data_IF_891977361378
#
_entry.id   IF_891977361378
#
_cell.length_a   1.000
_cell.length_b   1.000
_cell.length_c   1.000
_cell.angle_alpha   90.00
_cell.angle_beta   90.00
_cell.angle_gamma   90.00
#
_symmetry.space_group_name_H-M   'P 1'
#
loop_
_entity.id
_entity.type
_entity.pdbx_description
1 polymer ?
2 non-polymer ?
3 non-polymer ?
4 non-polymer ?
5 non-polymer ?
6 water ?
#
# COMPACT_ATOMS: atom_id res chain seq x y z
N UNK A 9 24.05 -2.80 2.96
CA UNK A 9 22.79 -3.63 3.04
C UNK A 9 21.89 -3.33 1.87
N UNK A 10 21.22 -4.38 1.38
CA UNK A 10 20.16 -4.23 0.42
C UNK A 10 19.02 -3.43 1.10
N UNK A 11 18.47 -2.46 0.41
CA UNK A 11 17.44 -1.61 0.99
C UNK A 11 16.12 -1.78 0.27
N UNK A 12 15.09 -2.14 1.04
CA UNK A 12 13.75 -2.36 0.49
C UNK A 12 12.71 -1.46 1.07
N UNK A 13 11.98 -0.73 0.21
CA UNK A 13 10.88 0.11 0.63
C UNK A 13 9.59 -0.69 0.42
N UNK A 14 8.77 -0.77 1.45
CA UNK A 14 7.48 -1.44 1.36
C UNK A 14 6.32 -0.47 1.62
N UNK A 15 5.41 -0.40 0.67
CA UNK A 15 4.22 0.41 0.76
C UNK A 15 3.29 -0.14 1.85
N UNK A 16 2.40 0.71 2.38
CA UNK A 16 1.47 0.29 3.38
C UNK A 16 0.11 -0.03 2.86
N UNK A 17 -0.64 0.96 2.37
CA UNK A 17 -2.00 0.71 1.90
C UNK A 17 -2.00 -0.12 0.57
N UNK A 18 -2.69 -1.24 0.66
CA UNK A 18 -2.81 -2.19 -0.43
C UNK A 18 -1.68 -3.20 -0.50
N UNK A 19 -0.73 -3.13 0.44
CA UNK A 19 0.43 -4.03 0.47
C UNK A 19 0.56 -4.68 1.85
N UNK A 20 0.60 -3.83 2.92
CA UNK A 20 0.61 -4.27 4.26
C UNK A 20 -0.77 -4.27 4.89
N UNK A 21 -1.50 -3.21 4.61
CA UNK A 21 -2.79 -2.94 5.21
C UNK A 21 -3.86 -2.97 4.16
N UNK A 22 -4.96 -3.67 4.48
CA UNK A 22 -6.02 -3.92 3.52
C UNK A 22 -6.99 -2.71 3.40
N UNK A 23 -6.53 -1.69 2.70
CA UNK A 23 -7.27 -0.48 2.43
C UNK A 23 -8.57 -0.82 1.65
N UNK A 24 -8.46 -1.67 0.64
CA UNK A 24 -9.65 -1.96 -0.19
C UNK A 24 -10.79 -2.64 0.60
N UNK A 25 -10.45 -3.68 1.37
CA UNK A 25 -11.43 -4.47 2.15
C UNK A 25 -11.99 -3.64 3.27
N UNK A 26 -11.11 -2.85 3.89
CA UNK A 26 -11.52 -1.96 4.98
C UNK A 26 -12.51 -0.92 4.50
N UNK A 27 -12.16 -0.26 3.41
CA UNK A 27 -12.99 0.73 2.78
C UNK A 27 -14.40 0.10 2.51
N UNK A 28 -14.42 -1.06 1.84
CA UNK A 28 -15.72 -1.63 1.45
C UNK A 28 -16.58 -1.94 2.64
N UNK A 29 -16.00 -2.52 3.68
CA UNK A 29 -16.72 -2.89 4.88
C UNK A 29 -17.34 -1.67 5.50
N UNK A 30 -16.53 -0.61 5.64
CA UNK A 30 -17.02 0.58 6.33
C UNK A 30 -18.05 1.34 5.47
N UNK A 31 -17.87 1.34 4.16
CA UNK A 31 -18.78 2.00 3.27
C UNK A 31 -20.17 1.34 3.33
N UNK A 32 -20.17 0.02 3.26
CA UNK A 32 -21.43 -0.74 3.31
C UNK A 32 -22.16 -0.56 4.64
N UNK A 33 -21.39 -0.49 5.72
CA UNK A 33 -21.97 -0.31 7.04
C UNK A 33 -22.50 1.10 7.18
N UNK A 34 -21.84 2.09 6.59
CA UNK A 34 -22.31 3.46 6.75
C UNK A 34 -23.39 3.83 5.73
N UNK A 35 -23.33 3.28 4.54
CA UNK A 35 -24.21 3.63 3.45
C UNK A 35 -24.90 2.37 2.91
N UNK A 36 -25.62 1.63 3.78
CA UNK A 36 -26.19 0.31 3.41
C UNK A 36 -27.13 0.32 2.24
N UNK A 37 -27.77 1.46 1.96
CA UNK A 37 -28.68 1.51 0.83
C UNK A 37 -28.05 2.04 -0.44
N UNK A 38 -26.72 2.23 -0.48
CA UNK A 38 -26.11 2.69 -1.72
C UNK A 38 -25.55 1.51 -2.48
N UNK A 39 -25.40 1.62 -3.80
CA UNK A 39 -24.68 0.56 -4.48
C UNK A 39 -23.16 0.64 -4.11
N UNK A 40 -22.46 -0.47 -4.31
CA UNK A 40 -21.02 -0.56 -3.99
C UNK A 40 -20.31 -1.37 -5.06
N UNK A 41 -18.97 -1.35 -5.01
CA UNK A 41 -18.12 -2.08 -5.94
C UNK A 41 -17.45 -3.22 -5.23
N UNK A 42 -17.81 -4.45 -5.63
CA UNK A 42 -17.21 -5.63 -5.06
C UNK A 42 -15.72 -5.58 -5.35
N UNK A 43 -14.91 -6.10 -4.45
CA UNK A 43 -13.43 -6.00 -4.61
C UNK A 43 -12.97 -6.54 -5.94
N UNK A 44 -13.55 -7.68 -6.35
CA UNK A 44 -13.21 -8.30 -7.67
C UNK A 44 -13.42 -7.39 -8.84
N UNK A 45 -14.38 -6.45 -8.71
CA UNK A 45 -14.72 -5.53 -9.79
C UNK A 45 -14.04 -4.16 -9.71
N UNK A 46 -13.10 -4.00 -8.78
CA UNK A 46 -12.42 -2.71 -8.65
C UNK A 46 -11.56 -2.46 -9.87
N UNK A 47 -11.71 -1.27 -10.44
CA UNK A 47 -10.97 -0.83 -11.58
C UNK A 47 -10.45 0.60 -11.39
N UNK A 48 -9.18 0.79 -11.70
CA UNK A 48 -8.55 2.09 -11.56
C UNK A 48 -8.07 2.25 -10.11
N UNK A 49 -6.94 2.93 -9.93
CA UNK A 49 -6.33 3.12 -8.64
C UNK A 49 -7.24 3.88 -7.67
N UNK A 50 -7.96 4.89 -8.18
CA UNK A 50 -8.72 5.79 -7.33
C UNK A 50 -10.13 5.31 -7.05
N UNK A 51 -10.35 4.82 -5.81
CA UNK A 51 -11.62 4.31 -5.40
C UNK A 51 -12.75 5.30 -5.66
N UNK A 52 -12.51 6.57 -5.34
CA UNK A 52 -13.60 7.53 -5.44
C UNK A 52 -14.01 7.80 -6.87
N UNK A 53 -13.08 7.65 -7.80
CA UNK A 53 -13.46 7.88 -9.19
C UNK A 53 -14.42 6.78 -9.67
N UNK A 54 -14.20 5.56 -9.26
CA UNK A 54 -15.07 4.48 -9.69
C UNK A 54 -16.44 4.66 -9.06
N UNK A 55 -16.46 4.99 -7.75
CA UNK A 55 -17.70 5.20 -7.04
C UNK A 55 -18.50 6.39 -7.66
N UNK A 56 -17.80 7.44 -8.03
CA UNK A 56 -18.40 8.60 -8.63
C UNK A 56 -19.13 8.30 -9.94
N UNK A 57 -18.60 7.36 -10.73
CA UNK A 57 -19.25 6.94 -12.00
C UNK A 57 -20.46 6.05 -11.74
N UNK A 58 -20.47 5.35 -10.62
CA UNK A 58 -21.59 4.47 -10.24
C UNK A 58 -22.88 5.21 -9.85
N UNK A 59 -22.75 6.38 -9.24
CA UNK A 59 -23.91 7.19 -8.88
C UNK A 59 -23.46 8.60 -8.46
N UNK A 60 -24.22 9.63 -8.86
CA UNK A 60 -23.87 10.98 -8.40
C UNK A 60 -23.80 11.12 -6.86
N UNK A 61 -22.82 11.86 -6.37
CA UNK A 61 -22.59 12.03 -4.93
C UNK A 61 -21.89 10.89 -4.17
N UNK A 62 -21.65 9.76 -4.83
CA UNK A 62 -20.99 8.62 -4.24
C UNK A 62 -19.49 8.87 -4.02
N UNK A 63 -18.86 9.70 -4.86
CA UNK A 63 -17.46 10.02 -4.69
C UNK A 63 -17.24 10.66 -3.29
N UNK A 64 -18.14 11.57 -2.90
CA UNK A 64 -17.99 12.31 -1.65
C UNK A 64 -18.26 11.40 -0.47
N UNK A 65 -19.23 10.50 -0.64
CA UNK A 65 -19.47 9.54 0.41
C UNK A 65 -18.27 8.58 0.60
N UNK A 66 -17.72 8.08 -0.49
CA UNK A 66 -16.46 7.28 -0.43
C UNK A 66 -15.36 8.04 0.33
N UNK A 67 -15.13 9.30 -0.01
CA UNK A 67 -14.09 10.11 0.65
C UNK A 67 -14.32 10.20 2.15
N UNK A 68 -15.55 10.38 2.58
CA UNK A 68 -15.86 10.44 4.01
C UNK A 68 -15.48 9.18 4.78
N UNK A 69 -15.34 8.04 4.11
CA UNK A 69 -14.92 6.84 4.84
C UNK A 69 -13.45 6.93 5.27
N UNK A 70 -12.57 7.24 4.35
CA UNK A 70 -11.12 7.30 4.70
C UNK A 70 -10.71 8.56 5.45
N UNK A 71 -11.57 9.58 5.44
CA UNK A 71 -11.36 10.74 6.28
C UNK A 71 -11.83 10.50 7.72
N UNK A 72 -12.51 9.39 8.01
CA UNK A 72 -13.08 9.22 9.34
C UNK A 72 -12.03 8.67 10.30
N UNK A 73 -12.16 9.08 11.54
CA UNK A 73 -11.34 8.58 12.60
C UNK A 73 -11.39 7.06 12.64
N UNK A 74 -10.24 6.45 12.92
CA UNK A 74 -10.09 5.01 13.00
C UNK A 74 -10.12 4.18 11.70
N UNK A 75 -10.34 4.82 10.57
CA UNK A 75 -10.31 4.10 9.32
C UNK A 75 -8.94 3.45 9.11
N UNK A 76 -7.86 4.22 9.17
CA UNK A 76 -6.52 3.67 8.98
C UNK A 76 -6.14 2.73 10.06
N UNK A 77 -6.41 3.15 11.30
CA UNK A 77 -5.97 2.32 12.41
C UNK A 77 -6.58 0.90 12.39
N UNK A 78 -7.86 0.80 11.97
CA UNK A 78 -8.59 -0.50 12.02
C UNK A 78 -8.43 -1.38 10.76
N UNK A 79 -7.61 -0.97 9.80
CA UNK A 79 -7.31 -1.82 8.65
C UNK A 79 -6.67 -3.11 9.11
N UNK A 80 -7.09 -4.20 8.48
CA UNK A 80 -6.54 -5.50 8.78
C UNK A 80 -5.30 -5.69 7.94
N UNK A 81 -4.30 -6.38 8.48
CA UNK A 81 -3.16 -6.72 7.65
C UNK A 81 -3.51 -7.65 6.52
N UNK A 82 -2.86 -7.48 5.37
CA UNK A 82 -3.06 -8.47 4.32
C UNK A 82 -2.44 -9.80 4.76
N UNK A 83 -2.99 -10.93 4.29
CA UNK A 83 -2.44 -12.24 4.74
C UNK A 83 -0.96 -12.32 4.42
N UNK A 84 -0.18 -12.80 5.36
CA UNK A 84 1.26 -13.00 5.12
C UNK A 84 2.11 -11.73 5.29
N UNK A 85 1.49 -10.54 5.27
CA UNK A 85 2.29 -9.29 5.20
C UNK A 85 3.18 -9.08 6.41
N UNK A 86 2.59 -9.24 7.61
CA UNK A 86 3.35 -8.97 8.85
C UNK A 86 4.52 -9.99 9.01
N UNK A 87 4.20 -11.26 8.84
CA UNK A 87 5.21 -12.33 8.87
C UNK A 87 6.31 -12.10 7.87
N UNK A 88 5.94 -11.74 6.63
CA UNK A 88 6.96 -11.56 5.61
C UNK A 88 7.91 -10.40 5.92
N UNK A 89 7.32 -9.25 6.30
CA UNK A 89 8.17 -8.07 6.58
C UNK A 89 9.04 -8.27 7.79
N UNK A 90 8.51 -8.90 8.81
CA UNK A 90 9.33 -9.23 9.97
C UNK A 90 10.48 -10.14 9.61
N UNK A 91 10.22 -11.17 8.82
CA UNK A 91 11.30 -12.02 8.38
C UNK A 91 12.27 -11.25 7.51
N UNK A 92 11.74 -10.48 6.53
CA UNK A 92 12.57 -9.67 5.68
C UNK A 92 13.54 -8.75 6.45
N UNK A 93 13.01 -8.05 7.44
CA UNK A 93 13.82 -7.13 8.24
C UNK A 93 14.89 -7.88 9.07
N UNK A 94 14.62 -9.10 9.46
CA UNK A 94 15.61 -9.92 10.22
C UNK A 94 16.72 -10.52 9.35
N UNK A 95 16.59 -10.45 8.04
CA UNK A 95 17.62 -11.00 7.16
C UNK A 95 18.87 -10.21 7.24
N UNK A 96 20.01 -10.90 7.15
CA UNK A 96 21.30 -10.21 7.08
C UNK A 96 21.38 -9.31 5.89
N UNK A 97 22.13 -8.21 6.06
CA UNK A 97 22.38 -7.26 4.98
C UNK A 97 21.06 -6.79 4.29
N UNK A 98 20.03 -6.56 5.10
CA UNK A 98 18.71 -6.19 4.58
C UNK A 98 18.06 -5.14 5.49
N UNK A 99 17.83 -3.96 4.94
CA UNK A 99 17.20 -2.85 5.65
C UNK A 99 15.85 -2.62 4.99
N UNK A 100 14.81 -2.69 5.81
CA UNK A 100 13.45 -2.55 5.37
C UNK A 100 12.85 -1.29 5.92
N UNK A 101 12.26 -0.46 5.06
CA UNK A 101 11.53 0.74 5.50
C UNK A 101 10.07 0.59 5.01
N UNK A 102 9.15 0.97 5.85
CA UNK A 102 7.77 1.11 5.46
C UNK A 102 7.58 2.55 4.93
N UNK A 103 7.36 2.67 3.63
CA UNK A 103 7.35 3.96 2.93
C UNK A 103 5.92 4.16 2.41
N UNK A 104 5.22 5.12 3.03
CA UNK A 104 3.79 5.31 2.84
C UNK A 104 3.42 6.76 2.77
N UNK A 105 2.31 7.04 2.09
CA UNK A 105 1.80 8.39 1.89
C UNK A 105 0.60 8.62 2.75
N UNK A 106 0.64 9.62 3.62
CA UNK A 106 -0.55 9.97 4.28
C UNK A 106 -1.52 10.69 3.36
N UNK A 107 -2.83 10.58 3.65
CA UNK A 107 -3.77 11.37 2.88
C UNK A 107 -3.66 12.85 3.22
N UNK A 108 -4.25 13.69 2.36
CA UNK A 108 -4.18 15.15 2.54
C UNK A 108 -4.80 15.61 3.86
N UNK A 109 -5.96 15.06 4.20
CA UNK A 109 -6.59 15.35 5.48
C UNK A 109 -5.80 14.59 6.57
N UNK A 110 -5.01 15.34 7.33
CA UNK A 110 -3.94 14.83 8.17
C UNK A 110 -4.36 14.67 9.63
N UNK A 111 -5.63 14.92 9.98
CA UNK A 111 -6.04 14.93 11.37
C UNK A 111 -5.78 13.58 12.05
N UNK A 112 -6.07 12.45 11.37
CA UNK A 112 -5.95 11.12 11.97
C UNK A 112 -4.86 10.25 11.30
N UNK A 113 -4.69 10.41 10.00
CA UNK A 113 -4.02 9.39 9.19
C UNK A 113 -2.55 9.16 9.61
N UNK A 114 -1.71 10.23 9.67
CA UNK A 114 -0.34 10.00 10.07
C UNK A 114 -0.24 9.33 11.44
N UNK A 115 -0.96 9.84 12.42
CA UNK A 115 -1.00 9.24 13.74
C UNK A 115 -1.37 7.73 13.66
N UNK A 116 -2.46 7.42 12.97
CA UNK A 116 -2.96 6.03 12.97
C UNK A 116 -2.00 5.10 12.25
N UNK A 117 -1.29 5.60 11.26
CA UNK A 117 -0.28 4.77 10.56
C UNK A 117 0.88 4.39 11.50
N UNK A 118 1.36 5.38 12.28
CA UNK A 118 2.31 5.05 13.34
C UNK A 118 1.74 4.03 14.32
N UNK A 119 0.50 4.28 14.77
CA UNK A 119 -0.12 3.37 15.74
C UNK A 119 -0.29 1.96 15.18
N UNK A 120 -0.62 1.87 13.89
CA UNK A 120 -0.78 0.57 13.24
C UNK A 120 0.52 -0.22 13.19
N UNK A 121 1.61 0.45 12.85
CA UNK A 121 2.90 -0.17 12.79
C UNK A 121 3.33 -0.67 14.18
N UNK A 122 3.11 0.15 15.21
CA UNK A 122 3.44 -0.24 16.55
C UNK A 122 2.67 -1.52 16.93
N UNK A 123 1.40 -1.51 16.61
CA UNK A 123 0.49 -2.61 16.94
C UNK A 123 0.93 -3.92 16.27
N UNK A 124 1.25 -3.89 14.98
CA UNK A 124 1.64 -5.14 14.25
C UNK A 124 3.08 -5.54 14.16
N UNK A 125 4.00 -4.57 14.26
CA UNK A 125 5.41 -4.82 14.19
C UNK A 125 6.17 -4.49 15.43
N UNK A 126 5.57 -3.75 16.37
CA UNK A 126 6.21 -3.45 17.62
C UNK A 126 6.87 -2.09 17.64
N UNK A 127 7.09 -1.54 18.85
CA UNK A 127 7.77 -0.23 18.98
C UNK A 127 9.06 -0.04 18.23
N UNK A 128 9.91 -1.06 18.20
CA UNK A 128 11.21 -0.87 17.55
C UNK A 128 11.07 -0.62 16.03
N UNK A 129 9.99 -1.07 15.45
CA UNK A 129 9.79 -0.89 14.03
C UNK A 129 9.37 0.53 13.61
N UNK A 130 9.00 1.40 14.57
CA UNK A 130 8.64 2.75 14.29
C UNK A 130 9.80 3.51 13.65
N UNK A 131 11.05 3.15 13.93
CA UNK A 131 12.23 3.81 13.30
C UNK A 131 12.33 3.57 11.79
N UNK A 132 11.59 2.58 11.28
CA UNK A 132 11.62 2.19 9.88
C UNK A 132 10.53 2.85 9.04
N UNK A 133 9.81 3.81 9.61
CA UNK A 133 8.67 4.43 8.86
C UNK A 133 9.18 5.68 8.16
N UNK A 134 8.85 5.80 6.87
CA UNK A 134 9.03 6.98 6.09
C UNK A 134 7.66 7.40 5.57
N UNK A 135 7.17 8.58 5.99
CA UNK A 135 5.97 9.17 5.41
C UNK A 135 6.34 10.20 4.33
N UNK A 136 5.78 10.07 3.14
CA UNK A 136 6.13 10.95 2.05
C UNK A 136 5.07 10.87 0.99
N UNK A 137 4.83 11.97 0.33
CA UNK A 137 4.01 11.98 -0.91
C UNK A 137 4.81 11.77 -2.19
N UNK A 138 6.12 11.69 -2.02
CA UNK A 138 7.03 11.48 -3.11
C UNK A 138 8.01 10.39 -2.76
N UNK A 139 7.82 9.23 -3.37
CA UNK A 139 8.73 8.09 -3.17
C UNK A 139 9.96 8.08 -4.01
N UNK A 140 9.95 8.86 -5.08
CA UNK A 140 11.10 8.93 -5.98
C UNK A 140 12.34 9.57 -5.33
N UNK A 141 12.12 10.38 -4.29
CA UNK A 141 13.24 10.96 -3.54
C UNK A 141 13.76 10.09 -2.40
N UNK A 142 13.22 8.87 -2.24
CA UNK A 142 13.70 7.95 -1.24
C UNK A 142 14.50 6.92 -2.00
N UNK A 143 15.74 6.74 -1.58
CA UNK A 143 16.67 5.92 -2.32
C UNK A 143 16.69 4.52 -1.73
N UNK A 144 16.71 3.53 -2.62
CA UNK A 144 16.68 2.11 -2.21
C UNK A 144 16.91 1.22 -3.40
N UNK A 145 17.05 -0.06 -3.14
CA UNK A 145 17.19 -1.07 -4.25
C UNK A 145 15.85 -1.51 -4.81
N UNK A 146 14.86 -1.58 -3.94
CA UNK A 146 13.54 -2.03 -4.33
C UNK A 146 12.44 -1.25 -3.67
N UNK A 147 11.35 -1.05 -4.42
CA UNK A 147 10.11 -0.51 -3.89
C UNK A 147 8.96 -1.51 -4.23
N UNK A 148 8.32 -2.08 -3.20
CA UNK A 148 7.15 -2.95 -3.35
C UNK A 148 5.87 -2.15 -3.09
N UNK A 149 5.07 -1.92 -4.13
CA UNK A 149 4.00 -0.95 -4.10
C UNK A 149 2.96 -1.34 -5.11
N UNK A 150 1.68 -1.28 -4.72
CA UNK A 150 0.58 -1.65 -5.59
C UNK A 150 0.18 -0.60 -6.64
N UNK A 151 0.76 0.61 -6.55
CA UNK A 151 0.42 1.65 -7.46
C UNK A 151 1.19 1.47 -8.77
N UNK A 152 0.53 1.46 -9.92
CA UNK A 152 1.31 1.20 -11.17
C UNK A 152 2.29 2.27 -11.57
N UNK A 153 1.89 3.50 -11.43
CA UNK A 153 2.77 4.56 -11.88
C UNK A 153 3.19 5.49 -10.71
N UNK A 154 4.46 5.41 -10.35
CA UNK A 154 4.97 6.08 -9.19
C UNK A 154 5.94 7.16 -9.72
N UNK A 155 5.57 8.43 -9.52
CA UNK A 155 6.35 9.53 -10.04
C UNK A 155 6.49 10.62 -9.01
N UNK A 156 7.34 11.60 -9.33
CA UNK A 156 7.66 12.67 -8.41
C UNK A 156 8.84 13.49 -8.91
N UNK A 157 9.55 14.12 -7.98
CA UNK A 157 10.60 15.04 -8.32
C UNK A 157 11.82 14.42 -8.91
N UNK A 158 12.11 13.16 -8.62
CA UNK A 158 13.31 12.52 -9.10
C UNK A 158 12.96 11.73 -10.35
N UNK A 159 13.50 12.13 -11.54
CA UNK A 159 13.09 11.44 -12.77
C UNK A 159 13.69 10.06 -12.91
N UNK A 160 14.78 9.77 -12.21
CA UNK A 160 15.36 8.47 -12.28
C UNK A 160 15.60 7.96 -10.87
N UNK A 161 14.55 7.41 -10.24
CA UNK A 161 14.66 6.79 -8.93
C UNK A 161 15.67 5.65 -8.91
N UNK A 162 16.32 5.44 -7.79
CA UNK A 162 17.30 4.43 -7.66
C UNK A 162 16.70 3.05 -7.50
N UNK A 163 15.44 2.97 -7.02
CA UNK A 163 14.81 1.67 -6.78
C UNK A 163 14.25 1.06 -8.08
N UNK A 164 14.18 -0.27 -8.08
CA UNK A 164 13.30 -1.01 -8.99
C UNK A 164 11.94 -1.15 -8.31
N UNK A 165 10.89 -0.72 -8.99
CA UNK A 165 9.51 -0.82 -8.55
C UNK A 165 8.96 -2.19 -8.91
N UNK A 166 8.63 -2.97 -7.89
CA UNK A 166 7.96 -4.29 -8.04
C UNK A 166 6.49 -4.05 -7.73
N UNK A 167 5.65 -4.37 -8.69
CA UNK A 167 4.25 -4.14 -8.56
C UNK A 167 3.60 -5.21 -7.68
N UNK A 168 3.00 -4.80 -6.56
CA UNK A 168 2.29 -5.70 -5.68
C UNK A 168 0.88 -5.85 -6.20
N UNK A 169 0.45 -7.09 -6.45
CA UNK A 169 -0.86 -7.30 -6.97
C UNK A 169 -2.02 -6.79 -6.08
N UNK A 170 -2.99 -6.14 -6.73
CA UNK A 170 -4.24 -5.74 -6.10
C UNK A 170 -5.32 -5.92 -7.15
N UNK A 171 -6.57 -6.04 -6.73
CA UNK A 171 -7.67 -6.16 -7.78
C UNK A 171 -7.64 -5.05 -8.82
N UNK A 172 -7.31 -3.82 -8.41
CA UNK A 172 -7.30 -2.70 -9.36
C UNK A 172 -6.19 -2.81 -10.41
N UNK A 173 -5.13 -3.59 -10.15
CA UNK A 173 -4.01 -3.67 -11.10
C UNK A 173 -3.78 -5.08 -11.73
N UNK A 174 -4.63 -6.04 -11.34
CA UNK A 174 -4.40 -7.44 -11.58
C UNK A 174 -4.36 -7.77 -13.09
N UNK A 175 -5.03 -6.97 -13.93
CA UNK A 175 -5.07 -7.20 -15.38
C UNK A 175 -4.04 -6.50 -16.08
N UNK A 176 -3.29 -5.62 -15.41
CA UNK A 176 -2.34 -4.78 -16.09
C UNK A 176 -1.14 -5.51 -16.69
N UNK A 177 -0.92 -5.26 -17.97
CA UNK A 177 0.26 -5.71 -18.59
C UNK A 177 1.33 -4.69 -18.38
N UNK A 178 2.46 -5.14 -17.86
CA UNK A 178 3.60 -4.32 -17.56
C UNK A 178 4.63 -4.37 -18.67
N UNK A 179 5.32 -3.26 -18.82
CA UNK A 179 6.39 -3.04 -19.79
C UNK A 179 7.63 -3.81 -19.27
N UNK A 180 8.07 -4.86 -19.97
CA UNK A 180 9.32 -5.52 -19.55
C UNK A 180 10.40 -4.48 -19.35
N UNK A 181 11.33 -4.65 -18.39
CA UNK A 181 11.41 -5.81 -17.51
C UNK A 181 10.75 -5.60 -16.13
N UNK A 182 9.64 -4.85 -16.11
CA UNK A 182 8.89 -4.65 -14.87
C UNK A 182 8.29 -5.95 -14.38
N UNK A 183 8.29 -6.16 -13.07
CA UNK A 183 7.76 -7.40 -12.53
C UNK A 183 6.82 -7.24 -11.32
N UNK A 184 6.15 -8.33 -10.95
CA UNK A 184 5.16 -8.32 -9.91
C UNK A 184 5.52 -9.14 -8.74
N UNK A 185 4.94 -8.78 -7.58
CA UNK A 185 4.97 -9.67 -6.43
C UNK A 185 3.50 -9.97 -6.28
N UNK A 186 3.10 -11.24 -6.43
CA UNK A 186 1.70 -11.51 -6.57
C UNK A 186 0.88 -11.50 -5.25
N UNK A 187 1.59 -11.68 -4.13
CA UNK A 187 1.01 -11.66 -2.79
C UNK A 187 2.22 -11.96 -1.90
N UNK A 188 2.06 -11.88 -0.59
CA UNK A 188 3.14 -12.22 0.28
C UNK A 188 3.44 -13.70 0.35
N UNK A 189 2.54 -14.53 -0.16
CA UNK A 189 2.80 -15.98 -0.29
C UNK A 189 3.76 -16.23 -1.44
N UNK A 190 3.85 -15.27 -2.36
CA UNK A 190 4.78 -15.31 -3.49
C UNK A 190 6.23 -15.21 -3.00
N UNK A 191 7.18 -15.56 -3.87
CA UNK A 191 8.58 -15.68 -3.47
C UNK A 191 9.31 -14.35 -3.47
N UNK A 192 9.08 -13.58 -2.39
CA UNK A 192 9.75 -12.29 -2.22
C UNK A 192 11.22 -12.43 -2.01
N UNK A 193 11.65 -13.50 -1.32
CA UNK A 193 13.10 -13.69 -1.14
C UNK A 193 13.86 -13.79 -2.43
N UNK A 194 13.31 -14.51 -3.42
CA UNK A 194 13.98 -14.57 -4.72
C UNK A 194 14.12 -13.22 -5.42
N UNK A 195 13.12 -12.36 -5.26
CA UNK A 195 13.18 -11.01 -5.78
C UNK A 195 14.28 -10.21 -5.12
N UNK A 196 14.32 -10.23 -3.80
CA UNK A 196 15.40 -9.54 -3.08
C UNK A 196 16.78 -10.10 -3.52
N UNK A 197 16.92 -11.43 -3.56
CA UNK A 197 18.24 -12.06 -3.86
C UNK A 197 18.71 -11.67 -5.25
N UNK A 198 17.77 -11.42 -6.16
CA UNK A 198 18.13 -11.02 -7.50
C UNK A 198 18.78 -9.64 -7.58
N UNK A 199 18.69 -8.83 -6.50
CA UNK A 199 19.27 -7.50 -6.47
C UNK A 199 20.55 -7.45 -5.69
N UNK A 200 20.88 -8.55 -5.00
CA UNK A 200 22.06 -8.57 -4.18
C UNK A 200 23.32 -8.71 -5.07
N UNK A 201 24.50 -8.31 -4.56
CA UNK A 201 25.76 -8.67 -5.29
C UNK A 201 26.08 -10.16 -5.12
X LIG B 1 -0.61 1.52 -1.91
X LIG C 1 -5.99 -9.58 -6.42
X LIG C 1 -7.41 -10.07 -6.16
X LIG C 1 -5.18 -9.38 -5.18
X LIG C 1 -8.78 -9.30 -7.10
X LIG D 1 -2.04 5.01 -11.15
X LIG D 1 -0.73 4.54 -11.44
X LIG D 1 -2.04 6.47 -11.52
X LIG D 1 -0.76 7.00 -11.13
X LIG D 1 -3.23 7.04 -10.78
X LIG D 1 -3.61 8.32 -11.29
X LIG E 1 18.94 -6.85 10.73
X LIG E 1 19.03 -8.17 11.18
X LIG E 1 19.32 -6.91 9.28
X LIG E 1 18.14 -6.89 8.48
X LIG E 1 20.30 -5.76 9.01
X LIG E 1 20.79 -5.97 7.72
X LIG F 1 -3.09 10.50 -3.07
X LIG F 1 -1.75 10.15 -3.12
X LIG F 1 -1.17 9.46 -2.04
X LIG F 1 -1.98 9.07 -0.92
X LIG F 1 -3.29 9.40 -0.91
X LIG F 1 -3.89 10.12 -1.95
X LIG F 1 -5.31 10.45 -1.87
X LIG F 1 -5.48 12.21 -1.16
X LIG F 1 -6.88 12.46 -0.84
X LIG F 1 -4.57 12.24 0.00
X LIG F 1 -4.86 12.99 -2.34
X LIG F 1 -5.94 9.41 -1.07
X LIG F 1 -5.96 10.34 -3.13
X LIG F 1 -7.45 10.59 -3.15
X LIG F 1 -8.08 9.59 -2.26
X LIG F 1 -7.90 8.30 -2.86
X LIG F 1 -7.34 9.43 -0.93
X LIG F 1 -7.75 8.05 -0.45
X LIG F 1 -7.99 7.31 -1.80
X LIG F 1 -7.06 6.20 -2.07
X LIG F 1 -5.82 6.03 -1.44
X LIG F 1 -7.47 5.34 -3.03
X LIG F 1 -8.54 5.50 -3.62
X LIG F 1 -6.64 4.32 -3.35
X LIG F 1 -5.39 4.10 -2.72
X LIG F 1 -4.75 3.09 -3.09
X LIG F 1 -4.92 5.00 -1.75
X LIG F 1 -3.64 4.87 -1.03
X LIG F 1 -2.53 5.26 -1.95
X LIG F 1 -0.90 4.77 -1.28
X LIG F 1 0.03 5.10 -2.34
X LIG F 1 -1.05 3.33 -0.98
X LIG F 1 -0.83 5.63 -0.03
#
# INVERSE_FOLDING_TARGET
>A
SNAASGGRALRVLVDMDGVLADFEGGFLRKFRARFPDQPFIALEDRRGFWVSEQYGRLRPGLSEKAISIWESKNFFFELEPLPGAVEAVKEMASLQNTDVFICTSPIKMFKYCPYEKYAWVEKYFGPDFLEQIVLTRDKTVVSADLLIDDRPDITGAEPTPSWEHVLFTACHNQHLQLQPPRRRLHSWADDWKAILDSKRPC
>B hetero
1 MG MG
>C hetero
1 BME C1 C2 O1 S2
>D hetero
1 GOL C1 O1 C2 O2 C3 O3
>E hetero
1 GOL C1 O1 C2 O2 C3 O3
>F hetero
1 2O2 CAV CAW CAX CAY CAZ CAU CAB PAA OBB OBC OBA OAH OAD CAC CAE OAF CAG CAI CAJ N1 C6 C2 O2 N3 C4 O4 C5 CAR CAS PBD OBF OBG OBE
#
